data_IF_716376443784
#
_entry.id   IF_716376443784
#
_cell.length_a   1.000
_cell.length_b   1.000
_cell.length_c   1.000
_cell.angle_alpha   90.00
_cell.angle_beta   90.00
_cell.angle_gamma   90.00
#
_symmetry.space_group_name_H-M   'P 1'
#
loop_
_entity.id
_entity.type
_entity.pdbx_description
1 polymer ?
2 branched ?
3 water ?
#
# COMPACT_ATOMS: atom_id res chain seq x y z
N UNK A 2 12.82 -8.06 -6.23
CA UNK A 2 13.59 -7.20 -5.37
C UNK A 2 12.78 -5.94 -5.03
N UNK A 3 13.21 -5.18 -4.03
CA UNK A 3 12.48 -4.00 -3.61
C UNK A 3 13.30 -2.74 -3.33
N UNK A 4 12.60 -1.62 -3.19
CA UNK A 4 13.23 -0.36 -2.89
C UNK A 4 14.11 0.09 -4.02
N UNK A 5 15.26 0.66 -3.69
CA UNK A 5 16.25 1.13 -4.66
C UNK A 5 16.67 0.02 -5.61
N UNK A 6 16.74 -1.19 -5.09
CA UNK A 6 17.14 -2.38 -5.84
C UNK A 6 15.99 -3.00 -6.66
N UNK A 7 14.75 -2.69 -6.30
CA UNK A 7 13.61 -3.23 -7.00
C UNK A 7 12.78 -2.23 -7.79
N UNK A 8 13.27 -0.99 -7.88
CA UNK A 8 12.60 0.09 -8.61
C UNK A 8 11.39 0.68 -7.86
N UNK A 9 11.58 1.05 -6.60
CA UNK A 9 10.53 1.62 -5.77
C UNK A 9 9.49 0.57 -5.45
N UNK A 10 9.73 -0.64 -5.92
CA UNK A 10 8.82 -1.76 -5.76
C UNK A 10 8.50 -2.06 -4.32
N UNK A 11 7.24 -2.40 -4.04
CA UNK A 11 6.89 -2.66 -2.65
C UNK A 11 6.48 -4.08 -2.29
N UNK A 12 6.82 -4.49 -1.08
CA UNK A 12 6.49 -5.80 -0.57
C UNK A 12 5.03 -5.82 -0.13
N UNK A 13 4.31 -6.95 -0.35
CA UNK A 13 2.90 -7.13 0.02
C UNK A 13 2.78 -7.27 1.54
N UNK A 14 1.54 -7.15 2.04
CA UNK A 14 1.22 -7.27 3.47
C UNK A 14 2.14 -6.47 4.43
N UNK A 15 2.76 -5.39 3.96
CA UNK A 15 3.64 -4.52 4.75
C UNK A 15 4.98 -5.10 5.12
N UNK A 16 5.41 -6.14 4.42
CA UNK A 16 6.73 -6.70 4.71
C UNK A 16 7.75 -5.59 4.47
N UNK A 17 8.74 -5.52 5.35
CA UNK A 17 9.76 -4.50 5.26
C UNK A 17 10.75 -4.80 4.15
N UNK A 18 11.19 -3.77 3.46
CA UNK A 18 12.15 -3.91 2.39
C UNK A 18 13.48 -3.54 3.01
N UNK A 19 14.27 -4.55 3.40
CA UNK A 19 15.57 -4.34 4.05
C UNK A 19 16.42 -3.38 3.26
N UNK A 20 17.61 -3.03 3.77
CA UNK A 20 18.46 -2.12 3.00
C UNK A 20 18.96 -2.76 1.67
N UNK A 21 18.97 -4.09 1.61
CA UNK A 21 19.44 -4.81 0.43
C UNK A 21 18.35 -5.20 -0.59
N UNK A 22 17.20 -4.53 -0.50
CA UNK A 22 16.11 -4.76 -1.43
C UNK A 22 15.38 -6.09 -1.34
N UNK A 23 15.29 -6.67 -0.15
CA UNK A 23 14.56 -7.93 -0.03
C UNK A 23 13.40 -7.79 0.94
N UNK A 24 12.44 -8.71 0.87
CA UNK A 24 11.24 -8.73 1.74
C UNK A 24 11.20 -9.72 2.91
N UNK A 25 10.72 -9.25 4.04
CA UNK A 25 10.58 -10.14 5.17
C UNK A 25 10.22 -9.35 6.38
N UNK A 26 10.13 -10.04 7.52
CA UNK A 26 9.81 -9.41 8.79
C UNK A 26 10.97 -9.74 9.73
N UNK A 27 11.23 -8.83 10.65
CA UNK A 27 12.28 -9.04 11.61
C UNK A 27 13.26 -7.90 11.56
N UNK A 28 14.09 -7.82 12.58
CA UNK A 28 15.07 -6.76 12.64
C UNK A 28 15.87 -6.72 11.37
N UNK A 29 16.13 -7.89 10.81
CA UNK A 29 16.93 -8.00 9.58
C UNK A 29 16.39 -7.11 8.44
N UNK A 30 15.08 -7.13 8.23
CA UNK A 30 14.49 -6.34 7.16
C UNK A 30 13.86 -5.05 7.65
N UNK A 31 13.31 -5.08 8.85
CA UNK A 31 12.62 -3.89 9.39
C UNK A 31 13.46 -2.86 10.15
N UNK A 32 14.62 -3.26 10.66
CA UNK A 32 15.45 -2.34 11.43
C UNK A 32 16.18 -1.27 10.66
N UNK A 33 17.50 -1.23 10.88
CA UNK A 33 18.38 -0.28 10.21
C UNK A 33 18.35 -0.69 8.72
N UNK A 34 18.36 0.27 7.81
CA UNK A 34 18.29 -0.08 6.41
C UNK A 34 16.93 0.09 5.77
N UNK A 35 15.90 -0.57 6.31
CA UNK A 35 14.48 -0.51 5.81
C UNK A 35 14.09 0.61 4.81
N UNK A 36 13.66 0.24 3.62
CA UNK A 36 13.31 1.21 2.59
C UNK A 36 11.80 1.53 2.49
N UNK A 37 10.97 0.56 2.88
CA UNK A 37 9.52 0.66 2.87
C UNK A 37 8.89 -0.48 3.65
N UNK A 38 7.57 -0.48 3.81
CA UNK A 38 6.94 -1.54 4.56
C UNK A 38 6.82 -1.10 6.01
N UNK A 39 6.57 -2.04 6.92
CA UNK A 39 6.43 -1.72 8.34
C UNK A 39 7.74 -1.45 9.05
N UNK A 40 8.54 -0.52 8.51
CA UNK A 40 9.86 -0.16 9.09
C UNK A 40 9.75 0.10 10.55
N UNK A 41 10.79 -0.25 11.31
CA UNK A 41 10.78 -0.04 12.75
C UNK A 41 10.85 1.46 13.08
N UNK A 42 11.49 2.22 12.19
CA UNK A 42 11.58 3.66 12.34
C UNK A 42 10.69 4.25 11.28
N UNK A 43 9.56 4.78 11.72
CA UNK A 43 8.61 5.35 10.82
C UNK A 43 9.17 6.52 10.06
N UNK A 44 9.03 6.42 8.75
CA UNK A 44 9.48 7.42 7.79
C UNK A 44 8.85 8.77 8.04
N UNK A 45 9.40 9.77 7.34
CA UNK A 45 8.98 11.15 7.43
C UNK A 45 8.14 11.48 6.19
N UNK A 46 7.27 12.47 6.27
CA UNK A 46 6.47 12.79 5.10
C UNK A 46 5.96 14.21 5.04
N UNK A 47 5.41 14.54 3.88
CA UNK A 47 4.81 15.84 3.64
C UNK A 47 5.41 17.13 4.14
N UNK A 48 4.69 17.82 5.01
CA UNK A 48 5.09 19.11 5.58
C UNK A 48 6.50 19.10 6.10
N UNK A 49 6.73 18.22 7.07
CA UNK A 49 8.01 18.07 7.71
C UNK A 49 9.08 17.48 6.77
N UNK A 50 8.67 16.73 5.77
CA UNK A 50 9.62 16.14 4.83
C UNK A 50 9.56 16.66 3.39
N UNK A 51 8.87 17.78 3.17
CA UNK A 51 8.75 18.33 1.82
C UNK A 51 7.94 17.54 0.80
N UNK A 52 7.11 16.60 1.26
CA UNK A 52 6.34 15.80 0.35
C UNK A 52 6.83 14.38 0.19
N UNK A 53 7.57 13.87 1.17
CA UNK A 53 8.06 12.49 1.10
C UNK A 53 6.90 11.53 1.37
N UNK A 54 5.81 11.69 0.60
CA UNK A 54 4.61 10.86 0.69
C UNK A 54 4.96 9.48 1.23
N UNK A 55 4.07 8.90 2.05
CA UNK A 55 4.32 7.58 2.60
C UNK A 55 4.17 6.46 1.63
N UNK A 56 5.16 5.56 1.59
CA UNK A 56 4.92 4.49 0.63
C UNK A 56 4.09 3.46 1.38
N UNK A 57 3.55 2.51 0.61
CA UNK A 57 2.71 1.41 1.05
C UNK A 57 1.29 1.88 1.37
N UNK A 58 0.90 3.06 0.89
CA UNK A 58 -0.44 3.66 1.15
C UNK A 58 -0.68 3.84 2.64
N UNK A 59 0.36 4.28 3.33
CA UNK A 59 0.28 4.52 4.74
C UNK A 59 -0.13 5.94 4.91
N UNK A 60 -0.66 6.24 6.10
CA UNK A 60 -1.13 7.56 6.42
C UNK A 60 0.04 8.31 6.94
N UNK A 61 0.03 9.60 6.71
CA UNK A 61 1.07 10.47 7.16
C UNK A 61 0.46 11.32 8.27
N UNK A 62 1.04 11.24 9.46
CA UNK A 62 0.50 11.99 10.59
C UNK A 62 0.79 13.48 10.53
N UNK A 63 0.10 14.23 11.38
CA UNK A 63 0.27 15.67 11.46
C UNK A 63 1.66 16.04 11.88
N UNK A 64 2.41 15.06 12.37
CA UNK A 64 3.78 15.34 12.75
C UNK A 64 4.69 14.86 11.63
N UNK A 65 4.11 14.12 10.68
CA UNK A 65 4.87 13.61 9.55
C UNK A 65 5.63 12.29 9.70
N UNK A 66 4.99 11.25 10.25
CA UNK A 66 5.62 9.95 10.37
C UNK A 66 4.62 9.02 9.76
N UNK A 67 5.10 8.00 9.04
CA UNK A 67 4.22 7.07 8.35
C UNK A 67 3.72 5.95 9.20
N UNK A 68 2.43 5.67 9.07
CA UNK A 68 1.80 4.61 9.83
C UNK A 68 0.32 4.53 9.56
N UNK A 69 -0.35 3.80 10.43
CA UNK A 69 -1.77 3.54 10.37
C UNK A 69 -2.25 3.62 11.80
N UNK A 70 -3.52 3.96 11.96
CA UNK A 70 -4.11 4.09 13.28
C UNK A 70 -4.73 5.47 13.40
N UNK A 71 -5.59 5.66 14.40
CA UNK A 71 -6.26 6.95 14.62
C UNK A 71 -5.22 8.05 14.71
N UNK A 72 -4.16 7.78 15.47
CA UNK A 72 -3.04 8.73 15.62
C UNK A 72 -2.49 9.19 14.27
N UNK A 73 -2.49 8.24 13.32
CA UNK A 73 -2.00 8.42 11.95
C UNK A 73 -2.98 8.88 10.90
N UNK A 74 -3.98 8.04 10.69
CA UNK A 74 -5.03 8.27 9.71
C UNK A 74 -6.08 9.22 10.27
N UNK A 75 -6.02 9.46 11.57
CA UNK A 75 -6.98 10.36 12.18
C UNK A 75 -6.68 11.80 11.80
N UNK A 76 -6.87 12.72 12.77
CA UNK A 76 -6.66 14.15 12.57
C UNK A 76 -5.25 14.55 12.23
N UNK A 77 -5.16 15.69 11.54
CA UNK A 77 -3.88 16.21 11.10
C UNK A 77 -3.31 15.36 9.99
N UNK A 78 -3.91 14.20 9.69
CA UNK A 78 -3.43 13.28 8.64
C UNK A 78 -3.15 14.06 7.36
N UNK A 79 -1.88 14.14 7.02
CA UNK A 79 -1.45 14.87 5.85
C UNK A 79 -1.55 14.11 4.53
N UNK A 80 -1.66 12.78 4.59
CA UNK A 80 -1.75 12.02 3.35
C UNK A 80 -1.97 10.54 3.54
N UNK A 81 -2.30 9.81 2.48
CA UNK A 81 -2.53 8.39 2.57
C UNK A 81 -3.99 8.16 2.79
N UNK A 82 -4.46 6.95 3.16
CA UNK A 82 -5.89 6.79 3.37
C UNK A 82 -6.43 7.47 4.65
N UNK A 83 -6.32 8.79 4.72
CA UNK A 83 -6.82 9.53 5.87
C UNK A 83 -8.33 9.23 6.08
N UNK A 84 -8.82 9.43 7.30
CA UNK A 84 -10.24 9.19 7.55
C UNK A 84 -11.17 10.34 7.09
N UNK A 85 -10.60 11.54 6.99
CA UNK A 85 -11.28 12.74 6.52
C UNK A 85 -11.43 12.55 5.01
N UNK A 86 -12.30 13.34 4.39
CA UNK A 86 -12.49 13.23 2.97
C UNK A 86 -11.56 14.18 2.33
N UNK A 87 -10.89 13.67 1.31
CA UNK A 87 -9.94 14.48 0.61
C UNK A 87 -10.58 15.01 -0.67
N UNK A 88 -10.67 16.31 -0.72
CA UNK A 88 -11.26 16.98 -1.84
C UNK A 88 -10.24 17.09 -2.95
N UNK A 89 -10.67 17.58 -4.11
CA UNK A 89 -9.82 17.70 -5.24
C UNK A 89 -10.70 18.18 -6.37
N UNK A 90 -10.08 18.41 -7.53
CA UNK A 90 -10.81 18.83 -8.72
C UNK A 90 -11.11 20.31 -8.90
N UNK A 91 -12.05 20.56 -9.82
CA UNK A 91 -12.53 21.90 -10.17
C UNK A 91 -12.80 22.67 -8.89
N UNK A 92 -13.37 21.95 -7.92
CA UNK A 92 -13.68 22.41 -6.58
C UNK A 92 -12.39 22.18 -5.79
N UNK A 93 -11.46 23.11 -5.95
CA UNK A 93 -10.16 23.08 -5.30
C UNK A 93 -9.30 24.09 -6.05
N UNK A 94 -9.84 24.49 -7.20
CA UNK A 94 -9.12 25.40 -8.06
C UNK A 94 -8.28 24.43 -8.87
N UNK A 95 -8.89 23.29 -9.19
CA UNK A 95 -8.19 22.27 -9.92
C UNK A 95 -7.07 21.82 -9.01
N UNK A 96 -7.26 20.70 -8.35
CA UNK A 96 -6.22 20.19 -7.48
C UNK A 96 -6.22 18.69 -7.64
N UNK A 97 -5.03 18.10 -7.63
CA UNK A 97 -4.93 16.68 -7.85
C UNK A 97 -4.77 15.79 -6.65
N UNK A 98 -5.34 14.60 -6.76
CA UNK A 98 -5.26 13.59 -5.71
C UNK A 98 -3.79 13.17 -5.57
N UNK A 99 -3.43 12.66 -4.39
CA UNK A 99 -2.04 12.22 -4.19
C UNK A 99 -1.94 10.73 -4.51
N UNK A 100 -0.73 10.29 -4.87
CA UNK A 100 -0.51 8.87 -5.15
C UNK A 100 -1.46 8.18 -6.13
N UNK A 101 -1.68 8.84 -7.25
CA UNK A 101 -2.54 8.36 -8.33
C UNK A 101 -3.89 7.90 -7.86
N UNK A 102 -4.52 8.78 -7.09
CA UNK A 102 -5.85 8.56 -6.57
C UNK A 102 -6.80 9.28 -7.53
N UNK A 103 -7.97 8.70 -7.76
CA UNK A 103 -8.97 9.27 -8.64
C UNK A 103 -9.76 10.33 -7.93
N UNK A 104 -10.10 11.38 -8.68
CA UNK A 104 -10.88 12.47 -8.18
C UNK A 104 -12.25 12.29 -8.81
N UNK A 105 -13.25 12.04 -7.97
CA UNK A 105 -14.62 11.82 -8.41
C UNK A 105 -15.25 13.07 -8.96
N UNK A 106 -16.42 12.91 -9.54
CA UNK A 106 -17.18 14.02 -10.11
C UNK A 106 -17.44 14.98 -8.98
N UNK A 107 -17.69 14.39 -7.83
CA UNK A 107 -18.01 15.08 -6.61
C UNK A 107 -16.88 15.89 -5.99
N UNK A 108 -15.67 15.74 -6.54
CA UNK A 108 -14.53 16.49 -6.05
C UNK A 108 -13.85 15.83 -4.87
N UNK A 109 -13.80 14.50 -4.86
CA UNK A 109 -13.17 13.75 -3.78
C UNK A 109 -12.27 12.58 -4.20
N UNK A 110 -11.20 12.36 -3.45
CA UNK A 110 -10.28 11.29 -3.77
C UNK A 110 -10.75 9.90 -3.40
N UNK A 111 -10.26 8.90 -4.13
CA UNK A 111 -10.64 7.53 -3.87
C UNK A 111 -10.15 6.60 -4.97
N UNK A 112 -10.52 5.32 -4.90
CA UNK A 112 -10.12 4.31 -5.88
C UNK A 112 -11.31 3.41 -6.07
N UNK A 113 -11.60 3.06 -7.31
CA UNK A 113 -12.74 2.20 -7.58
C UNK A 113 -13.71 2.91 -8.52
N UNK A 114 -14.68 2.14 -9.00
CA UNK A 114 -15.73 2.63 -9.91
C UNK A 114 -16.25 3.99 -9.63
N UNK A 115 -16.70 4.20 -8.39
CA UNK A 115 -17.27 5.47 -7.96
C UNK A 115 -16.33 6.64 -8.05
N UNK A 116 -15.02 6.39 -8.02
CA UNK A 116 -14.10 7.51 -8.05
C UNK A 116 -13.42 7.69 -9.37
N UNK A 117 -12.97 6.56 -9.91
CA UNK A 117 -12.22 6.52 -11.19
C UNK A 117 -13.06 6.49 -12.44
N UNK A 118 -14.30 6.06 -12.27
CA UNK A 118 -15.27 5.93 -13.35
C UNK A 118 -15.69 7.21 -14.03
N UNK A 119 -16.99 7.31 -14.33
CA UNK A 119 -17.47 8.49 -15.02
C UNK A 119 -17.45 9.80 -14.23
N UNK A 120 -16.89 10.83 -14.86
CA UNK A 120 -16.77 12.13 -14.24
C UNK A 120 -15.43 12.39 -13.56
N UNK A 121 -14.62 11.33 -13.42
CA UNK A 121 -13.29 11.37 -12.79
C UNK A 121 -12.47 12.55 -13.31
N UNK A 122 -11.86 13.33 -12.42
CA UNK A 122 -11.08 14.55 -12.79
C UNK A 122 -9.54 14.51 -12.92
N UNK A 123 -8.90 13.49 -12.37
CA UNK A 123 -7.45 13.34 -12.39
C UNK A 123 -7.20 12.09 -11.62
N UNK A 124 -6.04 11.47 -11.84
CA UNK A 124 -5.70 10.25 -11.12
C UNK A 124 -5.87 9.02 -11.98
N UNK A 125 -5.98 7.84 -11.39
CA UNK A 125 -6.12 6.62 -12.21
C UNK A 125 -7.49 6.39 -12.78
N UNK A 126 -8.04 7.44 -13.41
CA UNK A 126 -9.37 7.40 -14.05
C UNK A 126 -9.45 6.29 -15.11
N UNK A 127 -10.45 5.43 -14.99
CA UNK A 127 -10.61 4.34 -15.94
C UNK A 127 -11.50 4.66 -17.11
N UNK A 128 -11.79 5.95 -17.32
CA UNK A 128 -12.63 6.36 -18.42
C UNK A 128 -11.89 6.27 -19.75
N UNK A 129 -10.56 6.30 -19.65
CA UNK A 129 -9.64 6.24 -20.79
C UNK A 129 -9.90 7.28 -21.85
N UNK A 130 -10.01 8.53 -21.46
CA UNK A 130 -10.23 9.54 -22.46
C UNK A 130 -8.97 9.79 -23.26
N UNK A 131 -9.09 9.74 -24.59
CA UNK A 131 -8.05 9.93 -25.58
C UNK A 131 -7.61 11.36 -25.58
N UNK A 132 -6.36 11.55 -25.87
CA UNK A 132 -5.77 12.87 -25.91
C UNK A 132 -5.09 13.03 -27.28
N UNK A 133 -4.34 14.11 -27.44
CA UNK A 133 -3.60 14.30 -28.66
C UNK A 133 -4.16 15.04 -29.83
N UNK A 134 -3.48 14.88 -30.95
CA UNK A 134 -3.82 15.50 -32.23
C UNK A 134 -5.24 15.16 -32.66
N UNK A 135 -5.59 13.90 -32.48
CA UNK A 135 -6.92 13.41 -32.84
C UNK A 135 -7.95 13.57 -31.72
N UNK A 136 -7.86 14.65 -30.95
CA UNK A 136 -8.80 14.89 -29.86
C UNK A 136 -8.79 16.34 -29.38
N UNK A 137 -8.81 17.28 -30.32
CA UNK A 137 -8.78 18.68 -29.98
C UNK A 137 -7.44 19.13 -29.38
N UNK A 138 -6.56 18.16 -29.16
CA UNK A 138 -5.27 18.45 -28.55
C UNK A 138 -5.43 18.33 -27.03
N UNK A 139 -6.19 17.34 -26.59
CA UNK A 139 -6.36 17.17 -25.17
C UNK A 139 -5.07 16.61 -24.56
N UNK A 140 -4.68 17.19 -23.44
CA UNK A 140 -3.51 16.74 -22.75
C UNK A 140 -4.03 15.87 -21.63
N UNK A 141 -3.15 15.08 -21.03
CA UNK A 141 -3.55 14.22 -19.93
C UNK A 141 -3.43 14.96 -18.58
N UNK A 142 -3.99 14.35 -17.54
CA UNK A 142 -3.90 14.90 -16.19
C UNK A 142 -2.68 14.25 -15.56
N UNK A 143 -2.29 14.73 -14.39
CA UNK A 143 -1.16 14.18 -13.66
C UNK A 143 0.11 14.08 -14.48
N UNK A 144 0.13 14.75 -15.63
CA UNK A 144 1.27 14.73 -16.50
C UNK A 144 1.50 13.33 -17.11
N UNK A 145 0.44 12.50 -17.15
CA UNK A 145 0.57 11.17 -17.71
C UNK A 145 1.03 11.31 -19.15
N UNK A 146 1.62 10.26 -19.70
CA UNK A 146 2.07 10.35 -21.09
C UNK A 146 0.94 10.07 -22.06
N UNK A 147 0.72 10.97 -23.01
CA UNK A 147 -0.31 10.75 -24.03
C UNK A 147 0.39 9.94 -25.15
N UNK A 148 0.14 8.64 -25.18
CA UNK A 148 0.76 7.74 -26.15
C UNK A 148 0.52 8.13 -27.58
N UNK A 149 1.24 7.45 -28.48
CA UNK A 149 1.13 7.69 -29.91
C UNK A 149 -0.31 7.35 -30.39
N UNK A 150 -1.02 6.52 -29.64
CA UNK A 150 -2.40 6.16 -30.01
C UNK A 150 -3.40 6.98 -29.22
N UNK A 151 -3.01 8.19 -28.83
CA UNK A 151 -3.87 9.08 -28.06
C UNK A 151 -4.47 8.48 -26.80
N UNK A 152 -3.64 7.85 -25.97
CA UNK A 152 -4.10 7.23 -24.72
C UNK A 152 -3.15 7.62 -23.60
N UNK A 153 -3.68 7.94 -22.44
CA UNK A 153 -2.84 8.35 -21.30
C UNK A 153 -2.35 7.22 -20.44
N UNK A 154 -1.07 7.24 -20.13
CA UNK A 154 -0.56 6.18 -19.31
C UNK A 154 0.81 6.57 -18.90
N UNK A 155 1.51 5.64 -18.27
CA UNK A 155 2.89 5.86 -17.82
C UNK A 155 3.60 4.57 -18.16
N UNK A 156 4.72 4.69 -18.85
CA UNK A 156 5.44 3.50 -19.26
C UNK A 156 6.13 3.74 -20.59
N UNK A 157 6.92 2.78 -21.11
CA UNK A 157 7.62 2.94 -22.38
C UNK A 157 6.61 3.11 -23.49
N UNK A 158 5.61 2.23 -23.48
CA UNK A 158 4.55 2.29 -24.48
C UNK A 158 3.84 3.62 -24.63
N UNK A 159 3.91 4.45 -23.59
CA UNK A 159 3.26 5.75 -23.58
C UNK A 159 4.24 6.92 -23.67
N UNK A 160 5.21 6.89 -22.80
CA UNK A 160 6.20 7.96 -22.69
C UNK A 160 7.27 7.98 -23.75
N UNK A 161 7.48 6.86 -24.42
CA UNK A 161 8.52 6.79 -25.42
C UNK A 161 8.19 7.22 -26.82
N UNK A 162 8.19 6.22 -27.69
CA UNK A 162 7.95 6.40 -29.12
C UNK A 162 6.61 7.07 -29.48
N UNK A 163 6.71 8.26 -30.06
CA UNK A 163 5.51 8.98 -30.44
C UNK A 163 4.67 9.46 -29.27
N UNK A 164 5.32 9.84 -28.18
CA UNK A 164 4.59 10.35 -27.03
C UNK A 164 4.27 11.76 -27.45
N UNK A 165 2.97 12.04 -27.61
CA UNK A 165 2.50 13.34 -28.05
C UNK A 165 2.65 14.38 -26.97
N UNK A 166 2.31 14.02 -25.73
CA UNK A 166 2.41 14.93 -24.56
C UNK A 166 2.62 14.23 -23.20
N UNK A 167 2.95 15.04 -22.19
CA UNK A 167 3.16 14.52 -20.85
C UNK A 167 4.61 14.21 -20.57
N UNK A 168 4.84 13.11 -19.85
CA UNK A 168 6.20 12.74 -19.51
C UNK A 168 6.82 11.81 -20.53
N UNK A 169 7.13 12.35 -21.70
CA UNK A 169 7.74 11.56 -22.77
C UNK A 169 9.22 11.32 -22.53
N UNK A 170 9.76 10.27 -23.15
CA UNK A 170 11.16 9.89 -22.99
C UNK A 170 12.05 10.23 -24.20
N UNK A 171 11.92 11.45 -24.71
CA UNK A 171 12.74 11.87 -25.84
C UNK A 171 13.53 13.16 -25.62
N UNK B 2 9.86 -6.61 -11.03
CA UNK B 2 8.70 -7.20 -11.61
C UNK B 2 7.74 -7.30 -10.45
N UNK B 3 6.48 -7.21 -10.80
CA UNK B 3 5.39 -7.22 -9.86
C UNK B 3 4.47 -8.42 -10.04
N UNK B 4 3.47 -8.53 -9.16
CA UNK B 4 2.49 -9.59 -9.26
C UNK B 4 3.12 -10.95 -9.25
N UNK B 5 2.65 -11.86 -10.10
CA UNK B 5 3.19 -13.23 -10.17
C UNK B 5 4.63 -13.23 -10.75
N UNK B 6 4.87 -12.36 -11.71
CA UNK B 6 6.17 -12.26 -12.32
C UNK B 6 7.24 -11.67 -11.40
N UNK B 7 6.88 -11.29 -10.19
CA UNK B 7 7.86 -10.69 -9.30
C UNK B 7 7.70 -10.99 -7.83
N UNK B 8 7.18 -12.18 -7.50
CA UNK B 8 6.99 -12.56 -6.10
C UNK B 8 5.99 -11.71 -5.32
N UNK B 9 4.78 -11.52 -5.85
CA UNK B 9 3.79 -10.74 -5.11
C UNK B 9 4.15 -9.29 -4.80
N UNK B 10 5.06 -8.71 -5.58
CA UNK B 10 5.47 -7.31 -5.42
C UNK B 10 4.39 -6.35 -5.90
N UNK B 11 4.41 -5.15 -5.35
CA UNK B 11 3.42 -4.17 -5.74
C UNK B 11 4.17 -2.96 -6.22
N UNK B 12 3.55 -2.19 -7.09
CA UNK B 12 4.19 -1.03 -7.65
C UNK B 12 4.02 0.17 -6.77
N UNK B 13 4.94 1.14 -6.86
CA UNK B 13 4.83 2.35 -6.04
C UNK B 13 3.68 3.25 -6.54
N UNK B 14 3.29 4.22 -5.71
CA UNK B 14 2.25 5.20 -6.01
C UNK B 14 0.98 4.70 -6.73
N UNK B 15 0.49 3.55 -6.35
CA UNK B 15 -0.71 3.02 -6.94
C UNK B 15 -0.70 2.72 -8.43
N UNK B 16 0.50 2.49 -8.96
CA UNK B 16 0.65 2.14 -10.36
C UNK B 16 0.22 0.67 -10.43
N UNK B 17 -0.38 0.30 -11.56
CA UNK B 17 -0.92 -1.04 -11.78
C UNK B 17 0.10 -2.05 -12.20
N UNK B 18 -0.16 -3.31 -11.90
CA UNK B 18 0.76 -4.36 -12.33
C UNK B 18 0.07 -5.08 -13.46
N UNK B 19 0.60 -4.96 -14.66
CA UNK B 19 0.00 -5.61 -15.79
C UNK B 19 0.06 -7.07 -15.62
N UNK B 20 -0.48 -7.74 -16.63
CA UNK B 20 -0.51 -9.19 -16.70
C UNK B 20 0.87 -9.76 -17.01
N UNK B 21 1.83 -8.87 -17.30
CA UNK B 21 3.19 -9.26 -17.67
C UNK B 21 4.21 -9.00 -16.58
N UNK B 22 3.73 -8.58 -15.42
CA UNK B 22 4.60 -8.31 -14.30
C UNK B 22 5.23 -6.93 -14.32
N UNK B 23 4.74 -5.99 -15.11
CA UNK B 23 5.37 -4.65 -15.12
C UNK B 23 4.41 -3.54 -14.61
N UNK B 24 4.97 -2.44 -14.09
CA UNK B 24 4.24 -1.28 -13.54
C UNK B 24 3.93 -0.06 -14.40
N UNK B 25 2.67 0.32 -14.47
CA UNK B 25 2.39 1.51 -15.25
C UNK B 25 1.00 1.99 -14.96
N UNK B 26 0.52 2.89 -15.78
CA UNK B 26 -0.79 3.44 -15.64
C UNK B 26 -1.24 3.40 -17.09
N UNK B 27 -2.46 2.94 -17.32
CA UNK B 27 -2.97 2.87 -18.69
C UNK B 27 -3.69 1.55 -18.81
N UNK B 28 -4.52 1.41 -19.84
CA UNK B 28 -5.28 0.19 -19.99
C UNK B 28 -4.36 -0.99 -20.07
N UNK B 29 -3.12 -0.71 -20.47
CA UNK B 29 -2.09 -1.73 -20.64
C UNK B 29 -1.47 -2.20 -19.36
N UNK B 30 -1.76 -1.51 -18.27
CA UNK B 30 -1.27 -1.97 -16.99
C UNK B 30 -2.50 -2.15 -16.10
N UNK B 31 -3.37 -1.14 -16.13
CA UNK B 31 -4.63 -1.11 -15.34
C UNK B 31 -5.86 -1.88 -15.86
N UNK B 32 -5.88 -2.14 -17.16
CA UNK B 32 -7.00 -2.86 -17.76
C UNK B 32 -7.03 -4.31 -17.34
N UNK B 33 -7.50 -5.20 -18.21
CA UNK B 33 -7.57 -6.62 -17.89
C UNK B 33 -6.13 -7.10 -17.74
N UNK B 34 -5.91 -8.09 -16.88
CA UNK B 34 -4.55 -8.55 -16.66
C UNK B 34 -4.02 -7.95 -15.36
N UNK B 35 -4.30 -6.67 -15.11
CA UNK B 35 -3.91 -5.95 -13.87
C UNK B 35 -3.95 -6.86 -12.62
N UNK B 36 -2.81 -6.98 -11.91
CA UNK B 36 -2.71 -7.85 -10.74
C UNK B 36 -2.81 -7.15 -9.38
N UNK B 37 -2.55 -5.86 -9.37
CA UNK B 37 -2.61 -5.04 -8.16
C UNK B 37 -2.32 -3.63 -8.61
N UNK B 38 -2.52 -2.68 -7.71
CA UNK B 38 -2.31 -1.29 -8.03
C UNK B 38 -3.67 -0.73 -8.31
N UNK B 39 -3.75 0.41 -8.99
CA UNK B 39 -5.05 1.00 -9.28
C UNK B 39 -5.76 0.30 -10.47
N UNK B 40 -6.03 -1.00 -10.34
CA UNK B 40 -6.71 -1.75 -11.38
C UNK B 40 -8.09 -1.21 -11.70
N UNK B 41 -8.39 -1.13 -13.00
CA UNK B 41 -9.67 -0.61 -13.43
C UNK B 41 -10.86 -1.43 -12.89
N UNK B 42 -10.63 -2.73 -12.77
CA UNK B 42 -11.63 -3.67 -12.23
C UNK B 42 -11.08 -4.13 -10.86
N UNK B 43 -11.47 -3.42 -9.81
CA UNK B 43 -11.03 -3.68 -8.46
C UNK B 43 -11.03 -5.14 -8.07
N UNK B 44 -10.05 -5.53 -7.26
CA UNK B 44 -9.93 -6.92 -6.80
C UNK B 44 -10.96 -7.14 -5.70
N UNK B 45 -11.60 -8.30 -5.71
CA UNK B 45 -12.57 -8.63 -4.69
C UNK B 45 -11.81 -8.90 -3.38
N UNK B 46 -12.54 -9.21 -2.30
CA UNK B 46 -11.90 -9.43 -1.02
C UNK B 46 -12.92 -9.76 0.04
N UNK B 47 -12.45 -9.93 1.27
CA UNK B 47 -13.36 -10.23 2.35
C UNK B 47 -14.22 -11.46 2.15
N UNK B 48 -15.30 -11.54 2.93
CA UNK B 48 -16.22 -12.65 2.94
C UNK B 48 -16.74 -13.00 1.58
N UNK B 49 -16.88 -11.98 0.74
CA UNK B 49 -17.34 -12.15 -0.65
C UNK B 49 -16.32 -12.91 -1.50
N UNK B 50 -15.05 -12.80 -1.13
CA UNK B 50 -14.00 -13.44 -1.89
C UNK B 50 -13.15 -14.30 -0.99
N UNK B 51 -13.75 -15.31 -0.38
CA UNK B 51 -13.04 -16.22 0.52
C UNK B 51 -12.09 -15.71 1.60
N UNK B 52 -12.25 -14.45 2.00
CA UNK B 52 -11.40 -13.88 3.03
C UNK B 52 -10.14 -13.16 2.57
N UNK B 53 -10.04 -12.90 1.26
CA UNK B 53 -8.88 -12.24 0.68
C UNK B 53 -8.63 -10.80 1.08
N UNK B 54 -7.35 -10.43 1.07
CA UNK B 54 -6.91 -9.09 1.42
C UNK B 54 -6.64 -8.28 0.18
N UNK B 55 -6.75 -6.98 0.32
CA UNK B 55 -6.55 -6.11 -0.80
C UNK B 55 -5.10 -5.72 -0.96
N UNK B 56 -4.59 -5.77 -2.20
CA UNK B 56 -3.20 -5.41 -2.47
C UNK B 56 -3.05 -3.94 -2.07
N UNK B 57 -1.80 -3.47 -2.06
CA UNK B 57 -1.43 -2.12 -1.74
C UNK B 57 -2.11 -1.46 -0.51
N UNK B 58 -2.67 -2.24 0.40
CA UNK B 58 -3.33 -1.69 1.62
C UNK B 58 -4.49 -0.87 1.17
N UNK B 59 -5.43 -1.51 0.51
CA UNK B 59 -6.61 -0.86 0.04
C UNK B 59 -7.71 -1.34 0.97
N UNK B 60 -8.77 -0.55 1.13
CA UNK B 60 -9.86 -0.92 2.00
C UNK B 60 -10.68 -1.85 1.19
N UNK B 61 -11.32 -2.77 1.87
CA UNK B 61 -12.17 -3.75 1.24
C UNK B 61 -13.59 -3.31 1.69
N UNK B 62 -14.38 -2.74 0.77
CA UNK B 62 -15.73 -2.26 1.09
C UNK B 62 -16.64 -3.35 1.59
N UNK B 63 -17.78 -2.99 2.16
CA UNK B 63 -18.68 -4.03 2.64
C UNK B 63 -19.15 -4.95 1.54
N UNK B 64 -18.98 -4.53 0.29
CA UNK B 64 -19.44 -5.37 -0.81
C UNK B 64 -18.39 -6.35 -1.35
N UNK B 65 -17.14 -6.25 -0.88
CA UNK B 65 -16.09 -7.15 -1.32
C UNK B 65 -15.35 -6.63 -2.55
N UNK B 66 -15.00 -5.35 -2.54
CA UNK B 66 -14.29 -4.72 -3.63
C UNK B 66 -13.25 -3.81 -2.97
N UNK B 67 -12.06 -3.70 -3.57
CA UNK B 67 -10.97 -2.87 -3.07
C UNK B 67 -10.87 -1.48 -3.62
N UNK B 68 -10.53 -0.52 -2.76
CA UNK B 68 -10.36 0.86 -3.20
C UNK B 68 -10.11 1.82 -2.06
N UNK B 69 -10.35 3.10 -2.30
CA UNK B 69 -10.16 4.12 -1.30
C UNK B 69 -11.28 5.16 -1.28
N UNK B 70 -11.56 5.74 -0.12
CA UNK B 70 -12.61 6.74 -0.04
C UNK B 70 -13.80 6.23 0.76
N UNK B 71 -14.58 7.17 1.27
CA UNK B 71 -15.78 6.90 2.08
C UNK B 71 -16.42 5.55 1.93
N UNK B 72 -16.69 5.18 0.68
CA UNK B 72 -17.36 3.91 0.35
C UNK B 72 -16.59 2.66 0.63
N UNK B 73 -15.28 2.76 0.58
CA UNK B 73 -14.49 1.57 0.85
C UNK B 73 -13.98 1.58 2.28
N UNK B 74 -13.46 2.72 2.67
CA UNK B 74 -12.89 2.90 3.99
C UNK B 74 -13.87 3.28 5.12
N UNK B 75 -15.02 3.84 4.75
CA UNK B 75 -16.04 4.23 5.70
C UNK B 75 -16.70 3.02 6.30
N UNK B 76 -18.03 2.98 6.26
CA UNK B 76 -18.79 1.87 6.83
C UNK B 76 -18.84 0.60 6.03
N UNK B 77 -18.82 -0.51 6.76
CA UNK B 77 -18.82 -1.81 6.16
C UNK B 77 -17.39 -2.28 5.93
N UNK B 78 -16.47 -1.33 5.79
CA UNK B 78 -15.04 -1.64 5.57
C UNK B 78 -14.61 -2.93 6.29
N UNK B 79 -14.66 -4.03 5.57
CA UNK B 79 -14.29 -5.31 6.12
C UNK B 79 -12.76 -5.55 6.15
N UNK B 80 -11.97 -4.62 5.60
CA UNK B 80 -10.52 -4.82 5.62
C UNK B 80 -9.73 -3.63 5.13
N UNK B 81 -8.41 -3.69 5.23
CA UNK B 81 -7.57 -2.59 4.75
C UNK B 81 -7.50 -1.48 5.75
N UNK B 82 -7.00 -0.29 5.37
CA UNK B 82 -6.90 0.84 6.30
C UNK B 82 -8.29 1.37 6.69
N UNK B 83 -9.10 0.54 7.35
CA UNK B 83 -10.46 0.93 7.72
C UNK B 83 -10.60 2.22 8.59
N UNK B 84 -11.59 3.04 8.26
CA UNK B 84 -11.84 4.30 8.98
C UNK B 84 -12.12 4.11 10.46
N UNK B 85 -12.68 2.96 10.83
CA UNK B 85 -12.95 2.63 12.23
C UNK B 85 -11.73 1.95 12.77
N UNK B 86 -11.42 2.20 14.04
CA UNK B 86 -10.27 1.61 14.70
C UNK B 86 -10.51 0.11 14.67
N UNK B 87 -9.52 -0.61 14.16
CA UNK B 87 -9.60 -2.06 14.07
C UNK B 87 -9.18 -2.60 15.45
N UNK B 88 -9.93 -3.56 15.96
CA UNK B 88 -9.70 -4.13 17.27
C UNK B 88 -8.95 -5.44 17.20
N UNK B 89 -8.15 -5.73 18.22
CA UNK B 89 -7.34 -6.95 18.23
C UNK B 89 -6.75 -7.33 19.60
N UNK B 90 -6.18 -8.52 19.69
CA UNK B 90 -5.54 -8.94 20.92
C UNK B 90 -6.35 -9.60 22.02
N UNK B 91 -5.81 -9.54 23.23
CA UNK B 91 -6.45 -10.13 24.41
C UNK B 91 -7.83 -9.58 24.60
N UNK B 92 -8.06 -8.40 24.02
CA UNK B 92 -9.35 -7.73 24.11
C UNK B 92 -10.32 -8.31 23.09
N UNK B 93 -9.82 -8.61 21.90
CA UNK B 93 -10.67 -9.13 20.85
C UNK B 93 -10.57 -10.62 20.58
N UNK B 94 -10.17 -11.39 21.59
CA UNK B 94 -10.08 -12.83 21.46
C UNK B 94 -8.86 -13.34 20.73
N UNK B 95 -7.74 -12.64 20.94
CA UNK B 95 -6.51 -13.02 20.29
C UNK B 95 -6.47 -12.66 18.80
N UNK B 96 -7.48 -11.92 18.37
CA UNK B 96 -7.61 -11.52 16.98
C UNK B 96 -6.35 -10.76 16.60
N UNK B 97 -5.71 -11.18 15.51
CA UNK B 97 -4.49 -10.53 15.01
C UNK B 97 -4.87 -9.41 14.05
N UNK B 98 -3.97 -8.45 13.87
CA UNK B 98 -4.27 -7.39 12.94
C UNK B 98 -3.97 -7.94 11.59
N UNK B 99 -4.79 -7.57 10.59
CA UNK B 99 -4.54 -8.07 9.23
C UNK B 99 -3.38 -7.30 8.58
N UNK B 100 -2.77 -7.89 7.55
CA UNK B 100 -1.65 -7.30 6.84
C UNK B 100 -0.55 -6.87 7.76
N UNK B 101 -0.17 -7.79 8.63
CA UNK B 101 0.92 -7.58 9.58
C UNK B 101 0.88 -6.23 10.33
N UNK B 102 -0.31 -5.74 10.63
CA UNK B 102 -0.38 -4.51 11.41
C UNK B 102 -0.06 -4.92 12.83
N UNK B 103 0.39 -3.95 13.63
CA UNK B 103 0.72 -4.12 15.04
C UNK B 103 -0.52 -3.82 15.86
N UNK B 104 -0.84 -4.77 16.73
CA UNK B 104 -1.94 -4.63 17.64
C UNK B 104 -1.38 -3.95 18.89
N UNK B 105 -1.78 -2.70 19.14
CA UNK B 105 -1.29 -1.98 20.32
C UNK B 105 -1.69 -2.66 21.60
N UNK B 106 -1.22 -2.15 22.73
CA UNK B 106 -1.62 -2.76 24.01
C UNK B 106 -3.08 -2.45 24.35
N UNK B 107 -3.56 -1.36 23.77
CA UNK B 107 -4.94 -0.90 23.94
C UNK B 107 -5.94 -1.61 23.03
N UNK B 108 -5.49 -2.68 22.37
CA UNK B 108 -6.34 -3.49 21.50
C UNK B 108 -6.74 -2.89 20.17
N UNK B 109 -5.88 -2.09 19.55
CA UNK B 109 -6.20 -1.49 18.25
C UNK B 109 -5.05 -1.50 17.23
N UNK B 110 -5.33 -2.10 16.07
CA UNK B 110 -4.41 -2.21 14.94
C UNK B 110 -3.93 -0.91 14.34
N UNK B 111 -2.63 -0.79 14.19
CA UNK B 111 -2.05 0.41 13.61
C UNK B 111 -0.61 0.09 13.27
N UNK B 112 0.15 1.08 12.82
CA UNK B 112 1.54 0.91 12.44
C UNK B 112 2.20 2.17 12.91
N UNK B 113 3.33 2.05 13.58
CA UNK B 113 4.03 3.21 14.08
C UNK B 113 4.40 2.94 15.52
N UNK B 114 5.18 3.81 16.13
CA UNK B 114 5.61 3.65 17.52
C UNK B 114 4.47 3.26 18.46
N UNK B 115 3.37 4.00 18.36
CA UNK B 115 2.23 3.76 19.24
C UNK B 115 1.62 2.39 19.19
N UNK B 116 1.69 1.72 18.06
CA UNK B 116 1.07 0.41 18.01
C UNK B 116 2.10 -0.71 18.06
N UNK B 117 3.21 -0.50 17.36
CA UNK B 117 4.33 -1.46 17.25
C UNK B 117 5.35 -1.54 18.40
N UNK B 118 5.57 -0.40 19.03
CA UNK B 118 6.47 -0.28 20.15
C UNK B 118 6.09 -1.11 21.36
N UNK B 119 6.42 -0.60 22.54
CA UNK B 119 6.16 -1.37 23.73
C UNK B 119 4.70 -1.68 23.91
N UNK B 120 4.43 -2.91 24.31
CA UNK B 120 3.07 -3.31 24.53
C UNK B 120 2.49 -4.15 23.41
N UNK B 121 2.90 -3.82 22.19
CA UNK B 121 2.49 -4.48 20.95
C UNK B 121 2.17 -5.96 21.16
N UNK B 122 0.97 -6.36 20.73
CA UNK B 122 0.54 -7.74 20.90
C UNK B 122 0.80 -8.65 19.68
N UNK B 123 0.78 -8.12 18.47
CA UNK B 123 1.06 -8.95 17.33
C UNK B 123 1.34 -8.13 16.10
N UNK B 124 1.92 -8.78 15.08
CA UNK B 124 2.25 -8.08 13.84
C UNK B 124 3.69 -7.59 13.88
N UNK B 125 4.03 -6.56 13.12
CA UNK B 125 5.40 -6.04 13.08
C UNK B 125 5.91 -5.26 14.29
N UNK B 126 5.79 -5.82 15.49
CA UNK B 126 6.25 -5.10 16.69
C UNK B 126 7.74 -4.87 16.64
N UNK B 127 8.14 -3.60 16.80
CA UNK B 127 9.55 -3.20 16.77
C UNK B 127 10.32 -3.66 18.00
N UNK B 128 9.63 -4.41 18.85
CA UNK B 128 10.21 -4.93 20.07
C UNK B 128 10.54 -6.35 19.67
N UNK B 129 11.79 -6.75 19.81
CA UNK B 129 12.07 -8.11 19.45
C UNK B 129 12.11 -9.04 20.66
N UNK B 130 10.94 -9.31 21.21
CA UNK B 130 10.82 -10.18 22.37
C UNK B 130 11.44 -11.51 21.97
N UNK B 131 12.31 -12.08 22.82
CA UNK B 131 12.95 -13.35 22.49
C UNK B 131 12.02 -14.53 22.43
N UNK B 132 12.30 -15.40 21.47
CA UNK B 132 11.53 -16.61 21.25
C UNK B 132 12.50 -17.80 21.32
N UNK B 133 11.96 -19.01 21.24
CA UNK B 133 12.81 -20.19 21.30
C UNK B 133 13.34 -20.46 22.69
N UNK B 134 14.08 -21.56 22.85
CA UNK B 134 14.63 -21.94 24.14
C UNK B 134 15.36 -20.76 24.76
N UNK B 135 15.85 -19.87 23.90
CA UNK B 135 16.57 -18.66 24.28
C UNK B 135 15.86 -17.85 25.36
N UNK B 136 14.57 -18.14 25.56
CA UNK B 136 13.75 -17.44 26.54
C UNK B 136 12.45 -18.20 26.83
N UNK B 137 12.57 -19.26 27.62
CA UNK B 137 11.39 -20.04 27.99
C UNK B 137 10.65 -20.78 26.88
N UNK B 138 11.18 -20.74 25.66
CA UNK B 138 10.55 -21.42 24.54
C UNK B 138 9.41 -20.60 23.97
N UNK B 139 9.49 -19.28 24.14
CA UNK B 139 8.44 -18.40 23.66
C UNK B 139 8.18 -18.54 22.17
N UNK B 140 6.93 -18.41 21.78
CA UNK B 140 6.58 -18.51 20.38
C UNK B 140 6.08 -17.17 19.83
N UNK B 141 6.59 -16.82 18.66
CA UNK B 141 6.25 -15.58 17.97
C UNK B 141 4.78 -15.51 17.57
N UNK B 142 4.31 -14.29 17.33
CA UNK B 142 2.94 -14.12 16.87
C UNK B 142 2.98 -14.27 15.34
N UNK B 143 1.79 -14.26 14.74
CA UNK B 143 1.61 -14.35 13.30
C UNK B 143 2.23 -15.51 12.55
N UNK B 144 2.64 -16.55 13.28
CA UNK B 144 3.26 -17.75 12.72
C UNK B 144 4.62 -17.40 12.14
N UNK B 145 5.22 -16.33 12.67
CA UNK B 145 6.53 -15.92 12.21
C UNK B 145 7.56 -16.99 12.61
N UNK B 146 8.72 -16.95 12.00
CA UNK B 146 9.73 -17.91 12.34
C UNK B 146 10.65 -17.37 13.41
N UNK B 147 10.88 -18.19 14.41
CA UNK B 147 11.81 -17.87 15.47
C UNK B 147 13.08 -18.44 14.84
N UNK B 148 14.17 -17.67 14.76
CA UNK B 148 15.41 -18.17 14.13
C UNK B 148 16.39 -18.87 15.08
N UNK B 149 17.68 -18.86 14.74
CA UNK B 149 18.68 -19.47 15.61
C UNK B 149 18.82 -18.56 16.81
N UNK B 150 19.02 -17.28 16.53
CA UNK B 150 19.21 -16.28 17.57
C UNK B 150 18.07 -16.09 18.56
N UNK B 151 16.89 -16.62 18.25
CA UNK B 151 15.73 -16.46 19.12
C UNK B 151 15.15 -15.07 18.88
N UNK B 152 14.85 -14.79 17.62
CA UNK B 152 14.29 -13.52 17.18
C UNK B 152 13.37 -13.83 16.05
N UNK B 153 12.17 -13.26 16.09
CA UNK B 153 11.14 -13.49 15.07
C UNK B 153 11.21 -12.64 13.83
N UNK B 154 10.81 -13.24 12.73
CA UNK B 154 10.85 -12.54 11.48
C UNK B 154 10.52 -13.45 10.32
N UNK B 155 10.57 -12.90 9.12
CA UNK B 155 10.29 -13.65 7.90
C UNK B 155 11.44 -13.47 6.93
N UNK B 156 11.90 -14.58 6.35
CA UNK B 156 12.97 -14.50 5.39
C UNK B 156 13.73 -15.79 5.48
N UNK B 157 14.70 -16.03 4.55
CA UNK B 157 15.48 -17.28 4.60
C UNK B 157 16.30 -17.29 5.89
N UNK B 158 16.63 -16.11 6.39
CA UNK B 158 17.41 -15.99 7.60
C UNK B 158 16.72 -16.33 8.91
N UNK B 159 15.38 -16.44 8.89
CA UNK B 159 14.61 -16.78 10.09
C UNK B 159 13.90 -18.11 9.91
N UNK B 160 13.44 -18.36 8.69
CA UNK B 160 12.68 -19.57 8.43
C UNK B 160 13.49 -20.78 7.98
N UNK B 161 14.68 -20.52 7.44
CA UNK B 161 15.53 -21.61 6.97
C UNK B 161 16.20 -22.39 8.08
N UNK B 162 17.48 -22.67 7.90
CA UNK B 162 18.27 -23.45 8.86
C UNK B 162 18.38 -22.88 10.29
N UNK B 163 17.93 -23.66 11.28
CA UNK B 163 17.99 -23.23 12.68
C UNK B 163 16.81 -22.41 13.20
N UNK B 164 15.64 -22.61 12.57
CA UNK B 164 14.37 -21.96 12.89
C UNK B 164 13.64 -22.79 13.95
N UNK B 165 13.69 -22.28 15.18
CA UNK B 165 13.14 -22.92 16.39
C UNK B 165 11.63 -23.23 16.41
N UNK B 166 10.85 -22.53 15.60
CA UNK B 166 9.41 -22.73 15.52
C UNK B 166 8.88 -21.64 14.61
N UNK B 167 7.66 -21.82 14.14
CA UNK B 167 7.06 -20.84 13.26
C UNK B 167 6.82 -21.51 11.95
N UNK B 168 6.66 -20.71 10.89
CA UNK B 168 6.44 -21.29 9.58
C UNK B 168 7.83 -21.57 9.02
N UNK B 169 8.57 -22.43 9.71
CA UNK B 169 9.93 -22.78 9.30
C UNK B 169 9.98 -23.57 7.99
N UNK B 170 10.96 -23.23 7.16
CA UNK B 170 11.16 -23.88 5.89
C UNK B 170 11.80 -25.25 6.13
N UNK B 171 13.14 -25.32 6.03
CA UNK B 171 13.84 -26.58 6.18
C UNK B 171 13.78 -27.45 4.91
#
# INVERSE_FOLDING_TARGET
>A
XRCGEQGSGMECPNNLCCSQYGYCGMGGDYCGKGCQNGACWTSKRCGSQAGGKTCPNNHCCSQYGHCGFGAEYCGAGCQGGPCRADIKCGSQAGGKLCPNNLCCSQWGYCGLGSEFCGEGCQNGACSTDKPCGKDAGGRVCTNNYCCSKWGSCGIGPGYCGAGCQSGGCDGVFAEAIATNSTLLAE
>B
XRCGEQGSGMECPNNLCCSQYGYCGMGGDYCGKGCQNGACWTSKRCGSQAGGKTCPNNHCCSQYGHCGFGAEYCGAGCQGGPCRADIKCGSQAGGKLCPNNLCCSQWGYCGLGSEFCGEGCQNGACSTDKPCGKDAGGRVCTNNYCCSKWGSCGIGPGYCGAGCQSGGCDGVFAEAIATNSTLLAE
#
